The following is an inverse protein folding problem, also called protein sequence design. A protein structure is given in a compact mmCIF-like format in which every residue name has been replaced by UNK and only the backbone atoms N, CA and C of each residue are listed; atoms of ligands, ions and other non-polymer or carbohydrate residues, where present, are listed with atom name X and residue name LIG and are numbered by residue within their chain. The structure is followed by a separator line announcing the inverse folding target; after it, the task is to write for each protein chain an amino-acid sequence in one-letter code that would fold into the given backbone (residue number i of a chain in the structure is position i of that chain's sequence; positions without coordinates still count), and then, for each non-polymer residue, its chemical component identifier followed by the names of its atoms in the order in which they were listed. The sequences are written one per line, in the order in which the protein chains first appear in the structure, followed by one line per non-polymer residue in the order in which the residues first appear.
data_IF_218215860402
#
_entry.id   IF_218215860402
#
_cell.length_a   1.000
_cell.length_b   1.000
_cell.length_c   1.000
_cell.angle_alpha   90.00
_cell.angle_beta   90.00
_cell.angle_gamma   90.00
#
_symmetry.space_group_name_H-M   'P 1'
#
loop_
_entity.id
_entity.type
_entity.pdbx_description
1 polymer ?
#
# COMPACT_ATOMS: atom_id res chain seq x y z
N UNK A 1 -6.23 1.10 22.45
CA UNK A 1 -7.33 0.76 22.20
C UNK A 1 -6.74 -0.01 20.78
N UNK A 2 -6.09 -1.31 20.94
CA UNK A 2 -6.42 -2.27 19.19
C UNK A 2 -7.22 -2.92 19.21
N UNK A 3 -8.13 -3.06 18.22
CA UNK A 3 -9.29 -4.10 17.90
C UNK A 3 -8.01 -5.77 18.04
N UNK A 4 -8.40 -6.02 18.42
CA UNK A 4 -7.53 -7.81 19.17
C UNK A 4 -7.26 -8.83 18.50
N UNK A 5 -7.38 -8.45 17.40
CA UNK A 5 -6.89 -9.54 15.77
C UNK A 5 -6.45 -8.57 14.34
N UNK A 6 -6.35 -7.32 14.51
CA UNK A 6 -5.71 -6.94 13.06
C UNK A 6 -4.00 -6.81 13.41
N UNK A 7 -3.32 -7.64 12.16
CA UNK A 7 -1.69 -7.33 12.20
C UNK A 7 -1.57 -5.39 12.00
N UNK A 8 -0.75 -5.44 12.96
CA UNK A 8 -0.51 -3.80 12.92
C UNK A 8 0.13 -3.51 11.87
N UNK A 9 0.33 -2.22 11.14
CA UNK A 9 1.06 -1.99 9.96
C UNK A 9 2.33 -2.22 9.79
N UNK A 10 3.17 -2.00 10.55
CA UNK A 10 4.58 -2.14 11.33
C UNK A 10 4.35 -3.91 10.86
N UNK A 11 4.09 -4.90 11.48
CA UNK A 11 4.34 -6.28 11.12
C UNK A 11 3.78 -6.65 9.95
N UNK A 12 3.05 -5.75 9.36
CA UNK A 12 2.45 -6.17 7.95
C UNK A 12 3.36 -5.57 6.67
N UNK A 13 3.99 -5.03 6.87
CA UNK A 13 5.16 -4.15 5.90
C UNK A 13 6.84 -5.15 6.33
N UNK A 14 7.10 -5.51 7.83
CA UNK A 14 7.75 -6.04 7.75
C UNK A 14 7.78 -7.64 7.59
N UNK A 15 6.31 -8.47 7.24
CA UNK A 15 6.27 -9.46 6.55
C UNK A 15 6.41 -9.15 4.85
N UNK A 16 5.95 -8.12 4.49
CA UNK A 16 5.85 -8.00 3.19
C UNK A 16 6.96 -7.69 2.32
N UNK A 17 8.11 -6.74 3.22
CA UNK A 17 9.33 -6.25 2.60
C UNK A 17 9.03 -5.71 1.38
N UNK A 18 8.03 -4.45 1.18
CA UNK A 18 8.17 -3.79 -0.19
C UNK A 18 9.54 -3.06 -0.53
N UNK A 19 9.84 -3.67 -1.47
CA UNK A 19 11.05 -2.69 -1.52
C UNK A 19 11.74 -1.37 -2.63
N UNK A 20 10.33 -1.31 -3.42
CA UNK A 20 10.09 0.22 -3.84
C UNK A 20 8.76 0.71 -3.87
N UNK A 21 9.05 2.08 -4.48
CA UNK A 21 7.93 3.29 -3.74
C UNK A 21 6.13 2.41 -4.51
N UNK A 22 6.35 1.82 -5.73
CA UNK A 22 5.51 1.50 -6.04
C UNK A 22 4.96 0.27 -5.54
N UNK A 23 5.67 -0.60 -4.87
CA UNK A 23 4.96 -2.01 -3.73
C UNK A 23 4.55 -1.15 -2.72
N UNK A 24 5.78 -0.37 -2.24
CA UNK A 24 4.90 0.47 -0.91
C UNK A 24 3.24 0.97 -0.93
N UNK A 25 2.79 1.63 -2.40
CA UNK A 25 1.82 1.95 -2.30
C UNK A 25 0.78 1.08 -2.44
N UNK A 26 1.48 0.00 -3.45
CA UNK A 26 -0.08 -1.30 -3.43
C UNK A 26 0.05 -2.13 -2.42
N UNK A 27 1.18 -1.97 -1.22
CA UNK A 27 1.17 -2.39 -0.02
C UNK A 27 0.27 -1.59 1.50
N UNK A 28 0.12 -0.24 1.05
CA UNK A 28 -0.74 0.70 1.50
C UNK A 28 -2.19 0.73 1.30
N UNK A 29 -2.24 0.89 0.22
CA UNK A 29 -4.05 0.40 -0.34
C UNK A 29 -4.39 -0.64 0.08
N UNK A 30 -3.74 -2.24 -0.36
CA UNK A 30 -3.91 -2.89 0.17
C UNK A 30 -4.63 -3.30 1.62
N UNK A 31 -3.45 -2.86 2.73
CA UNK A 31 -3.78 -2.63 3.74
C UNK A 31 -4.93 -1.94 4.22
N UNK A 32 -5.30 -0.31 3.94
CA UNK A 32 -6.54 0.22 4.04
C UNK A 32 -7.26 -0.09 3.68
N UNK A 33 -7.79 -1.11 2.09
CA UNK A 33 -8.72 -1.77 1.93
C UNK A 33 -8.93 -2.88 2.24
N UNK A 34 -7.96 -4.03 2.17
CA UNK A 34 -8.36 -4.96 2.81
C UNK A 34 -8.45 -5.59 3.90
N UNK A 35 -7.56 -5.17 5.15
CA UNK A 35 -7.34 -5.55 6.35
C UNK A 35 -8.18 -4.52 7.15
N UNK A 36 -8.19 -2.80 6.99
CA UNK A 36 -8.96 -2.18 7.72
C UNK A 36 -10.21 -2.11 7.31
N UNK A 37 -10.82 -2.75 6.23
CA UNK A 37 -11.91 -2.23 4.88
C UNK A 37 -12.57 -0.71 5.23
N UNK A 38 -11.39 0.15 4.96
CA UNK A 38 -11.53 1.16 4.83
C UNK A 38 -12.19 1.89 2.97
N UNK A 39 -13.14 2.33 3.05
CA UNK A 39 -13.41 2.87 1.82
C UNK A 39 -14.83 3.82 2.07
N UNK A 40 -14.07 5.06 1.10
CA UNK A 40 -13.04 5.63 0.08
C UNK A 40 -11.82 6.00 0.91
N UNK A 41 -11.07 5.43 0.29
CA UNK A 41 -9.40 5.79 0.45
C UNK A 41 -9.47 6.53 -0.78
N UNK A 42 -8.58 7.83 0.29
CA UNK A 42 -8.14 9.43 -0.53
C UNK A 42 -6.24 9.41 -0.39
N UNK A 43 -6.09 10.43 -1.27
CA UNK A 43 -4.34 10.65 -0.73
C UNK A 43 -4.11 11.13 0.24
N UNK A 44 -5.00 11.26 0.89
CA UNK A 44 -4.38 11.78 2.50
C UNK A 44 -4.32 10.90 3.34
N UNK A 45 -5.31 9.87 3.28
CA UNK A 45 -5.44 8.27 3.91
C UNK A 45 -3.91 8.05 3.53
N UNK A 46 -3.51 7.79 2.43
CA UNK A 46 -2.27 7.21 2.11
C UNK A 46 -0.96 8.14 2.39
N UNK A 47 -1.27 9.36 3.21
CA UNK A 47 -0.18 10.15 3.15
C UNK A 47 -0.12 10.17 4.26
N UNK A 48 -0.90 10.02 5.79
CA UNK A 48 -1.23 10.24 6.84
C UNK A 48 -0.35 8.36 6.97
N UNK A 49 -0.58 7.52 6.06
CA UNK A 49 0.37 5.98 6.79
C UNK A 49 1.24 6.51 6.59
N UNK A 50 2.30 6.75 5.81
CA UNK A 50 3.69 7.31 5.13
C UNK A 50 4.08 8.40 6.35
N UNK A 51 3.38 9.53 6.88
CA UNK A 51 3.95 10.07 8.26
C UNK A 51 3.86 9.19 9.73
N UNK A 52 3.04 8.08 9.97
CA UNK A 52 3.06 7.39 10.69
C UNK A 52 3.41 6.44 10.82
N UNK A 53 4.10 5.15 9.83
CA UNK A 53 5.42 4.77 9.88
C UNK A 53 6.34 5.15 10.00
N UNK A 54 7.51 4.24 11.07
CA UNK A 54 9.11 4.78 10.86
C UNK A 54 9.69 4.01 9.45
N UNK A 55 8.96 3.20 8.79
CA UNK A 55 10.11 2.61 8.35
C UNK A 55 10.17 2.84 6.64
N UNK A 56 9.40 3.96 6.26
CA UNK A 56 10.09 4.37 5.25
C UNK A 56 9.47 6.31 4.96
N UNK A 57 10.57 6.95 4.64
CA UNK A 57 10.06 8.45 4.11
C UNK A 57 8.91 8.81 3.91
N UNK A 58 8.26 9.39 3.84
CA UNK A 58 7.21 10.53 3.30
C UNK A 58 7.38 11.26 1.64
N UNK A 59 6.76 10.04 0.72
CA UNK A 59 6.74 10.93 -0.49
C UNK A 59 7.07 12.55 -0.80
N UNK A 60 8.43 12.88 -0.90
CA UNK A 60 8.04 13.93 -1.73
C UNK A 60 6.94 14.61 -3.09
N UNK A 61 6.47 13.65 -3.61
CA UNK A 61 5.21 14.23 -4.44
C UNK A 61 4.03 12.88 -4.32
N UNK A 62 3.25 12.75 -3.39
CA UNK A 62 2.47 11.45 -2.80
C UNK A 62 1.67 11.28 -4.65
N UNK A 63 0.99 12.57 -4.85
CA UNK A 63 0.37 12.54 -6.57
C UNK A 63 0.84 11.77 -7.35
N UNK A 64 2.06 11.79 -7.96
CA UNK A 64 2.71 11.62 -8.98
C UNK A 64 3.01 10.37 -8.59
N UNK A 65 3.47 9.66 -7.52
CA UNK A 65 3.96 8.15 -7.34
C UNK A 65 3.06 7.53 -7.65
N UNK A 66 1.99 7.87 -7.04
CA UNK A 66 0.88 6.77 -6.61
C UNK A 66 0.18 7.00 -8.78
N UNK A 67 0.30 8.14 -9.30
CA UNK A 67 0.03 7.43 -10.56
C UNK A 67 1.17 6.60 -11.58
N UNK A 68 2.56 6.78 -11.20
CA UNK A 68 3.57 5.68 -11.32
C UNK A 68 3.25 4.86 -10.94
N UNK A 69 3.07 4.50 -10.31
CA UNK A 69 2.32 3.01 -9.25
C UNK A 69 1.19 2.23 -10.18
N UNK A 70 -0.16 3.51 -10.32
CA UNK A 70 -0.73 2.65 -11.40
C UNK A 70 -0.64 2.40 -12.78
N UNK A 71 0.34 3.41 -13.78
CA UNK A 71 0.35 3.15 -14.69
C UNK A 71 1.53 2.09 -15.17
N UNK A 72 2.24 2.01 -13.95
CA UNK A 72 3.60 0.84 -14.48
C UNK A 72 3.75 -0.38 -14.06
N UNK A 73 2.82 -0.37 -12.94
CA UNK A 73 2.67 -1.95 -12.52
C UNK A 73 0.79 -2.27 -12.13
N UNK A 74 -0.06 -1.17 -12.95
CA UNK A 74 -1.63 -1.59 -12.28
C UNK A 74 -1.68 -2.07 -10.87
N UNK A 75 -1.01 -1.72 -9.76
CA UNK A 75 -1.40 -2.29 -8.52
C UNK A 75 -2.25 -1.75 -8.17
N UNK A 76 -2.80 -0.77 -8.51
CA UNK A 76 -3.38 0.59 -7.75
C UNK A 76 -4.59 1.04 -8.75
N UNK A 77 -5.92 1.21 -8.71
CA UNK A 77 -6.38 1.94 -9.42
C UNK A 77 -6.49 3.58 -8.71
N UNK A 78 -5.88 4.33 -9.86
CA UNK A 78 -6.60 5.79 -9.57
C UNK A 78 -7.08 6.60 -9.95
N UNK A 79 -7.94 6.19 -11.24
CA UNK A 79 -8.74 6.80 -11.86
C UNK A 79 -9.77 7.90 -11.14
N UNK A 80 -10.01 7.69 -9.70
CA UNK A 80 -10.46 8.74 -8.73
C UNK A 80 -9.71 8.82 -7.67
N UNK A 81 -9.00 9.76 -7.57
CA UNK A 81 -8.07 10.08 -6.81
C UNK A 81 -8.79 10.39 -5.13
N UNK A 82 -9.88 10.54 -5.08
CA UNK A 82 -11.08 10.63 -4.12
C UNK A 82 -11.43 8.97 -3.85
N UNK A 83 -10.96 8.02 -4.57
CA UNK A 83 -11.21 6.43 -3.83
C UNK A 83 -10.64 5.84 -4.70
N UNK A 84 -9.37 5.83 -4.49
CA UNK A 84 -8.23 5.20 -4.82
C UNK A 84 -8.13 3.28 -4.13
N UNK A 85 -8.22 2.47 -5.19
CA UNK A 85 -8.43 0.75 -5.06
C UNK A 85 -7.07 -0.02 -5.20
N UNK A 86 -6.92 -1.15 -4.44
CA UNK A 86 -6.37 -2.12 -5.38
C UNK A 86 -6.70 -2.80 -5.86
N UNK A 87 -6.05 -2.47 -7.48
CA UNK A 87 -6.62 -3.70 -8.24
C UNK A 87 -6.87 -5.20 -7.69
N UNK A 88 -7.07 -6.01 -8.91
CA UNK A 88 -6.98 -7.68 -8.57
C UNK A 88 -5.50 -8.28 -8.95
N UNK A 89 -4.56 -7.44 -9.94
CA UNK A 89 -3.36 -7.74 -9.67
C UNK A 89 -2.64 -6.93 -8.71
N UNK A 90 -2.64 -5.88 -8.06
CA UNK A 90 -1.76 -5.53 -6.99
C UNK A 90 -2.20 -6.41 -5.31
N UNK A 91 -3.62 -6.91 -5.64
CA UNK A 91 -4.35 -7.46 -4.40
C UNK A 91 -3.01 -8.89 -4.68
N UNK A 92 -3.03 -9.29 -5.70
CA UNK A 92 -2.75 -11.14 -5.71
C UNK A 92 -1.23 -10.62 -5.34
N UNK A 93 -0.42 -9.47 -6.42
CA UNK A 93 1.11 -9.40 -5.83
C UNK A 93 1.48 -9.07 -4.45
N UNK A 94 0.14 -8.24 -3.55
CA UNK A 94 0.95 -8.30 -2.29
C UNK A 94 0.58 -9.44 -1.52
N UNK A 95 -0.28 -10.47 -1.91
CA UNK A 95 -0.75 -11.68 -0.62
C UNK A 95 0.19 -12.51 -1.08
N UNK A 96 0.86 -12.77 -2.85
CA UNK A 96 1.25 -13.97 -3.25
C UNK A 96 2.44 -13.89 -3.73
N UNK A 97 3.10 -12.67 -4.17
CA UNK A 97 4.82 -12.35 -4.91
C UNK A 97 5.69 -11.62 -3.50
N UNK A 98 4.72 -10.59 -2.77
CA UNK A 98 5.58 -10.62 -1.31
C UNK A 98 5.56 -11.37 -0.21
N UNK A 99 6.78 -11.57 0.55
CA UNK A 99 7.81 -11.24 0.20
C UNK A 99 8.58 -11.98 -1.00
N UNK A 100 9.58 -10.54 -1.59
CA UNK A 100 9.84 -11.35 -2.96
C UNK A 100 11.00 -13.05 -2.46
N UNK A 101 10.63 -13.96 -3.16
CA UNK A 101 11.61 -14.79 -3.12
C UNK A 101 13.03 -14.42 -3.34
N UNK A 102 13.90 -14.24 -1.97
CA UNK A 102 15.54 -14.63 -2.36
C UNK A 102 15.91 -15.58 -3.02
N UNK A 103 16.39 -14.92 -4.34
CA UNK A 103 17.16 -15.42 -5.33
C UNK A 103 18.29 -15.98 -5.18
N UNK A 104 18.24 -17.44 -4.92
CA UNK A 104 19.18 -18.11 -4.58
C UNK A 104 20.36 -18.13 -5.71
#
# INVERSE_FOLDING_TARGET
MHPENEQSFEDFIAEKQPTNDQERYAVVVYYLEETLKLNPITMNEIGTVFRRTNAWKEPTNLRSGLQNAAFRKLYIDVSNMSNIKITTAGRNFVRRELPHKASK
#
